data_IF_068697481633
#
_entry.id   IF_068697481633
#
_cell.length_a   1.000
_cell.length_b   1.000
_cell.length_c   1.000
_cell.angle_alpha   90.00
_cell.angle_beta   90.00
_cell.angle_gamma   90.00
#
_symmetry.space_group_name_H-M   'P 1'
#
loop_
_entity.id
_entity.type
_entity.pdbx_description
1 polymer ?
#
# COMPACT_ATOMS: atom_id res chain seq x y z
N UNK A 1 9.78 -4.00 71.41
CA UNK A 1 8.76 -3.60 70.03
C UNK A 1 8.12 -2.09 69.74
N UNK A 2 7.98 -0.74 70.39
CA UNK A 2 7.77 0.15 70.22
C UNK A 2 9.38 1.01 69.47
N UNK A 3 9.92 0.26 69.81
CA UNK A 3 11.66 0.81 69.23
C UNK A 3 11.94 0.76 67.83
N UNK A 4 10.86 -0.45 67.49
CA UNK A 4 11.49 -1.36 66.67
C UNK A 4 10.45 -0.59 65.24
N UNK A 5 9.34 -0.33 65.76
CA UNK A 5 8.44 0.17 65.36
C UNK A 5 8.43 1.56 64.91
N UNK A 6 9.38 2.48 65.57
CA UNK A 6 9.80 3.80 65.64
C UNK A 6 10.34 3.97 64.46
N UNK A 7 11.61 2.87 64.45
CA UNK A 7 12.94 2.83 63.27
C UNK A 7 12.28 2.80 61.98
N UNK A 8 11.23 1.85 61.65
CA UNK A 8 10.34 1.24 60.72
C UNK A 8 9.68 2.25 60.21
N UNK A 9 8.77 3.24 61.25
CA UNK A 9 8.28 4.36 60.57
C UNK A 9 9.23 5.81 60.11
N UNK A 10 10.72 5.93 61.07
CA UNK A 10 11.36 6.65 60.05
C UNK A 10 12.30 5.77 59.12
N UNK A 11 12.54 4.93 58.94
CA UNK A 11 12.91 4.54 57.80
C UNK A 11 11.70 4.87 56.61
N UNK A 12 10.53 4.18 56.62
CA UNK A 12 9.88 4.85 55.46
C UNK A 12 9.37 5.87 55.38
N UNK A 13 9.58 6.95 56.53
CA UNK A 13 9.81 8.75 56.00
C UNK A 13 10.98 8.91 55.01
N UNK A 14 12.33 8.66 55.60
CA UNK A 14 13.53 8.86 54.96
C UNK A 14 13.30 7.66 53.39
N UNK A 15 13.17 7.42 53.52
CA UNK A 15 12.86 6.29 52.11
C UNK A 15 11.54 7.17 50.97
N UNK A 16 10.36 7.68 51.30
CA UNK A 16 9.82 8.83 51.44
C UNK A 16 10.52 10.43 50.64
N UNK A 17 11.18 10.42 51.42
CA UNK A 17 11.58 11.85 51.10
C UNK A 17 12.86 11.60 49.99
N UNK A 18 13.48 10.54 49.88
CA UNK A 18 14.63 10.49 49.17
C UNK A 18 13.77 9.90 47.78
N UNK A 19 12.88 9.45 47.49
CA UNK A 19 11.96 9.51 46.25
C UNK A 19 11.47 10.90 45.85
N UNK A 20 10.91 11.77 46.64
CA UNK A 20 10.31 12.96 46.56
C UNK A 20 12.01 14.10 46.31
N UNK A 21 13.04 13.75 46.74
CA UNK A 21 14.87 14.28 46.08
C UNK A 21 14.35 14.18 44.53
N UNK A 22 14.85 12.56 44.21
CA UNK A 22 14.94 12.33 43.35
C UNK A 22 13.62 12.91 41.96
N UNK A 23 12.54 12.99 42.65
CA UNK A 23 11.53 13.47 41.33
C UNK A 23 12.36 15.07 41.32
N UNK A 24 12.54 16.06 42.06
CA UNK A 24 13.01 17.34 42.25
C UNK A 24 13.77 17.36 41.06
N UNK A 25 15.01 16.02 41.35
CA UNK A 25 16.21 15.73 40.09
C UNK A 25 15.97 15.77 38.68
N UNK A 26 14.57 14.99 38.50
CA UNK A 26 14.25 15.02 36.96
C UNK A 26 13.55 16.11 36.85
N UNK A 27 12.90 16.96 37.42
CA UNK A 27 12.58 18.19 37.43
C UNK A 27 13.30 19.37 36.78
N UNK A 28 14.76 19.09 37.72
CA UNK A 28 15.87 19.96 37.34
C UNK A 28 16.61 19.29 35.81
N UNK A 29 16.35 18.23 35.53
CA UNK A 29 16.93 17.42 33.90
C UNK A 29 16.26 18.27 32.89
N UNK A 30 14.76 18.47 33.41
CA UNK A 30 13.69 18.43 32.34
C UNK A 30 13.57 20.16 32.04
N UNK A 31 14.37 20.80 33.47
CA UNK A 31 14.27 22.17 33.13
C UNK A 31 15.32 22.65 32.21
N UNK A 32 16.42 22.15 32.44
CA UNK A 32 17.93 21.85 31.59
C UNK A 32 17.89 21.19 30.30
N UNK A 33 16.74 20.62 29.54
CA UNK A 33 16.35 20.07 28.32
C UNK A 33 17.13 18.86 28.08
N UNK A 34 17.46 18.39 29.21
CA UNK A 34 18.49 16.79 29.56
C UNK A 34 17.30 15.73 29.29
N UNK A 35 16.32 15.41 29.95
CA UNK A 35 15.41 14.65 30.22
C UNK A 35 14.02 15.70 29.37
N UNK A 36 13.11 14.96 28.76
CA UNK A 36 11.81 15.30 27.82
C UNK A 36 11.10 13.59 27.48
N UNK A 37 10.20 13.75 26.93
CA UNK A 37 8.87 12.72 26.60
C UNK A 37 9.66 11.55 25.63
N UNK A 38 10.97 12.05 25.15
CA UNK A 38 11.62 10.95 24.23
C UNK A 38 12.89 10.30 24.59
N UNK A 39 13.50 10.94 26.03
CA UNK A 39 14.65 10.75 26.67
C UNK A 39 14.49 8.94 26.51
N UNK A 40 15.71 8.62 26.97
CA UNK A 40 15.80 6.75 27.11
C UNK A 40 16.57 7.07 28.19
N UNK A 41 16.39 6.04 29.49
CA UNK A 41 16.86 6.12 30.76
C UNK A 41 18.29 5.82 30.20
N UNK A 42 19.18 4.71 29.33
CA UNK A 42 20.29 4.63 29.34
C UNK A 42 20.84 5.98 28.24
N UNK A 43 20.50 6.64 27.72
CA UNK A 43 21.12 8.30 27.39
C UNK A 43 21.28 8.82 28.84
N UNK A 44 20.31 9.20 29.30
CA UNK A 44 20.13 9.90 30.68
C UNK A 44 21.74 9.48 32.52
N UNK A 45 21.10 7.90 32.14
CA UNK A 45 22.03 7.00 32.88
C UNK A 45 23.16 7.59 33.32
N UNK A 46 24.31 8.19 32.25
CA UNK A 46 25.46 8.54 32.76
C UNK A 46 24.92 10.22 33.68
N UNK A 47 24.40 10.64 33.45
CA UNK A 47 23.99 11.75 34.40
C UNK A 47 23.21 11.64 35.34
N UNK A 48 22.56 10.91 35.63
CA UNK A 48 21.48 10.61 37.17
C UNK A 48 22.34 9.24 37.97
N UNK A 49 23.66 8.54 37.20
CA UNK A 49 24.26 7.61 37.83
C UNK A 49 25.06 8.62 39.12
N UNK A 50 25.77 9.77 38.59
CA UNK A 50 26.55 10.68 39.20
C UNK A 50 26.05 11.57 40.62
N UNK A 51 24.86 11.29 40.53
CA UNK A 51 23.65 12.47 40.85
C UNK A 51 23.43 11.73 42.88
N UNK A 52 24.03 12.37 44.03
CA UNK A 52 23.54 11.92 45.34
C UNK A 52 22.08 11.21 45.09
N UNK A 53 21.43 11.87 45.01
CA UNK A 53 20.02 11.55 45.47
C UNK A 53 19.30 10.19 44.65
N UNK A 54 20.39 9.83 43.60
CA UNK A 54 20.14 8.67 42.74
C UNK A 54 20.44 7.23 43.56
N UNK A 55 21.59 7.67 43.88
CA UNK A 55 22.73 7.02 44.62
C UNK A 55 22.04 6.52 46.36
N UNK A 56 20.98 7.19 47.01
CA UNK A 56 20.26 7.51 48.02
C UNK A 56 18.88 6.64 48.37
N UNK A 57 18.47 6.52 47.29
CA UNK A 57 17.82 5.68 46.38
C UNK A 57 17.87 4.45 46.54
N UNK A 58 18.92 3.73 46.08
CA UNK A 58 19.41 2.20 45.70
C UNK A 58 19.37 1.44 47.10
N UNK A 59 18.68 0.33 46.42
CA UNK A 59 18.28 -0.70 47.80
C UNK A 59 17.40 -0.12 48.86
N UNK A 60 16.28 0.70 48.76
CA UNK A 60 14.95 0.75 49.30
C UNK A 60 13.78 -0.01 48.49
N UNK A 61 12.81 -0.38 49.25
CA UNK A 61 11.99 -1.01 48.79
C UNK A 61 10.93 0.15 47.96
N UNK A 62 10.01 -0.39 47.35
CA UNK A 62 9.39 0.59 46.33
C UNK A 62 9.55 0.82 44.87
N UNK A 63 9.09 1.82 44.92
CA UNK A 63 9.08 2.35 43.38
C UNK A 63 11.21 2.73 43.48
N UNK A 64 11.68 2.04 42.23
CA UNK A 64 12.95 2.06 41.74
C UNK A 64 12.81 3.66 41.18
N UNK A 65 14.49 3.83 41.02
CA UNK A 65 14.71 5.07 40.28
C UNK A 65 14.30 5.00 38.75
N UNK A 66 14.51 4.15 38.30
CA UNK A 66 14.03 3.54 36.94
C UNK A 66 12.48 3.83 36.62
N UNK A 67 11.87 3.36 37.42
CA UNK A 67 9.77 3.51 37.89
C UNK A 67 10.01 4.88 38.16
N UNK A 68 10.23 5.42 38.65
CA UNK A 68 10.37 7.04 38.64
C UNK A 68 10.27 7.87 37.66
N UNK A 69 11.66 7.67 36.67
CA UNK A 69 12.03 7.75 35.64
C UNK A 69 10.75 7.34 34.43
N UNK A 70 10.52 6.55 34.45
CA UNK A 70 9.50 6.22 33.40
C UNK A 70 7.91 6.61 33.68
N UNK A 71 7.63 7.12 35.29
CA UNK A 71 6.21 7.70 35.37
C UNK A 71 6.40 8.85 34.67
N UNK A 72 7.84 9.37 35.34
CA UNK A 72 7.86 10.97 34.93
C UNK A 72 7.61 11.39 33.03
N UNK A 73 8.67 10.56 32.41
CA UNK A 73 8.56 10.25 30.85
C UNK A 73 7.60 10.40 30.28
N UNK A 74 6.12 9.14 30.82
CA UNK A 74 5.05 8.89 30.89
C UNK A 74 3.81 10.34 31.11
N UNK A 75 3.93 10.80 32.14
CA UNK A 75 3.42 12.22 32.26
C UNK A 75 3.96 13.25 30.64
N UNK A 76 5.19 13.32 30.37
CA UNK A 76 5.39 14.14 29.21
C UNK A 76 4.42 13.91 28.54
N UNK A 77 4.59 12.67 27.86
CA UNK A 77 4.48 12.11 26.83
C UNK A 77 2.52 12.53 26.95
N UNK A 78 1.97 12.21 28.17
CA UNK A 78 0.46 12.18 28.61
C UNK A 78 -0.33 13.50 28.18
N UNK A 79 0.77 14.58 27.80
CA UNK A 79 0.77 16.31 27.82
C UNK A 79 0.95 16.52 26.39
N UNK A 80 1.02 15.33 25.02
CA UNK A 80 1.39 15.63 23.71
C UNK A 80 0.22 16.34 23.04
N UNK A 81 -0.92 15.47 23.63
CA UNK A 81 -2.61 16.09 22.79
C UNK A 81 -2.47 17.74 22.92
N UNK A 82 -2.58 17.90 24.18
CA UNK A 82 -2.71 19.05 24.15
C UNK A 82 -1.38 20.20 23.83
N UNK A 83 -0.28 19.63 23.94
CA UNK A 83 0.85 20.84 23.35
C UNK A 83 1.04 21.00 22.27
N UNK A 84 0.34 19.63 21.43
CA UNK A 84 0.47 19.85 19.90
C UNK A 84 -0.88 20.58 19.65
N UNK A 85 -2.33 21.06 20.21
CA UNK A 85 -2.50 22.25 19.61
C UNK A 85 -2.01 23.34 19.97
N UNK A 86 -1.39 23.32 21.30
CA UNK A 86 -0.29 25.02 21.20
C UNK A 86 0.38 25.05 20.12
N UNK A 87 1.41 23.80 19.67
CA UNK A 87 2.01 24.16 18.39
C UNK A 87 1.49 24.34 17.71
N UNK A 88 -0.01 23.84 17.67
CA UNK A 88 -0.43 24.22 16.00
C UNK A 88 -0.94 25.64 15.83
N UNK A 89 -1.46 26.02 17.16
CA UNK A 89 -1.59 27.23 17.14
C UNK A 89 -0.81 28.55 17.32
N UNK A 90 0.51 28.37 17.58
CA UNK A 90 1.84 29.16 17.28
C UNK A 90 2.02 29.10 15.56
N UNK A 91 1.69 27.84 15.17
CA UNK A 91 1.92 27.90 13.67
C UNK A 91 0.90 28.83 12.76
N UNK A 92 -0.10 28.53 13.17
CA UNK A 92 -1.11 29.75 12.64
C UNK A 92 -1.34 31.26 12.94
N UNK A 93 -0.84 31.31 14.08
CA UNK A 93 -0.25 32.72 14.15
C UNK A 93 0.69 33.38 13.82
N UNK A 94 1.91 32.70 13.45
CA UNK A 94 2.88 32.27 12.40
C UNK A 94 3.10 32.83 11.42
N UNK A 95 1.52 32.50 10.54
CA UNK A 95 1.33 32.31 9.52
C UNK A 95 1.94 30.80 8.72
N UNK A 96 2.65 29.98 9.79
CA UNK A 96 3.48 28.98 8.79
C UNK A 96 2.88 27.47 8.94
N UNK A 97 3.17 27.10 7.43
CA UNK A 97 2.97 25.95 6.85
C UNK A 97 3.69 25.06 7.04
N UNK A 98 3.32 23.67 7.39
CA UNK A 98 4.28 22.35 6.99
C UNK A 98 3.89 21.91 5.59
N UNK A 99 4.81 21.85 4.97
CA UNK A 99 4.97 20.89 3.50
C UNK A 99 6.49 19.92 3.66
N UNK A 100 6.49 19.09 2.48
CA UNK A 100 7.57 18.19 2.46
C UNK A 100 8.83 18.27 2.44
N UNK A 101 9.40 19.94 2.13
CA UNK A 101 10.22 20.31 2.38
C UNK A 101 10.97 21.00 3.87
N UNK A 102 9.84 20.76 4.32
CA UNK A 102 10.08 21.87 6.17
C UNK A 102 10.91 20.62 6.72
N UNK A 103 12.01 22.02 7.36
CA UNK A 103 12.73 21.04 8.31
C UNK A 103 12.65 21.04 10.17
N UNK A 104 12.99 20.50 10.62
CA UNK A 104 12.57 20.83 12.08
C UNK A 104 13.47 21.82 12.34
N UNK A 105 14.70 22.01 12.37
CA UNK A 105 14.93 23.74 12.72
C UNK A 105 14.63 24.39 12.16
N UNK A 106 13.82 24.88 11.12
CA UNK A 106 13.04 26.45 10.93
C UNK A 106 11.91 26.13 11.70
N UNK A 107 11.37 24.85 11.56
CA UNK A 107 9.90 24.59 12.40
C UNK A 107 10.36 25.11 14.17
N UNK A 108 11.38 24.51 14.56
CA UNK A 108 11.99 24.21 16.08
C UNK A 108 12.11 26.61 16.32
N UNK A 109 12.68 26.72 15.34
CA UNK A 109 12.88 28.51 15.69
C UNK A 109 11.74 29.09 15.82
N UNK A 110 10.63 28.76 14.96
CA UNK A 110 9.89 29.19 14.67
C UNK A 110 8.87 28.96 16.24
N UNK A 111 8.28 28.05 16.52
CA UNK A 111 8.09 27.82 18.05
C UNK A 111 8.65 28.11 19.21
N UNK A 112 9.80 28.92 18.77
CA UNK A 112 10.73 29.84 19.84
C UNK A 112 10.61 31.03 20.14
N UNK A 113 10.34 31.16 19.12
CA UNK A 113 9.81 32.68 19.07
C UNK A 113 8.36 33.11 19.70
N UNK A 114 7.96 32.38 20.10
CA UNK A 114 6.56 31.93 20.71
C UNK A 114 6.59 32.07 22.22
N UNK A 115 6.04 32.72 23.16
CA UNK A 115 6.22 32.63 24.84
C UNK A 115 5.29 31.38 25.29
N UNK A 116 4.62 31.16 24.21
CA UNK A 116 3.99 29.43 24.78
C UNK A 116 5.18 28.71 24.58
N UNK A 117 6.06 28.65 23.93
CA UNK A 117 7.45 27.82 23.82
C UNK A 117 7.68 27.16 25.11
N UNK A 118 7.70 28.38 26.01
CA UNK A 118 8.42 28.07 27.07
C UNK A 118 8.04 26.99 28.42
N UNK A 119 6.66 26.20 27.82
CA UNK A 119 5.94 25.31 29.12
C UNK A 119 6.28 24.02 28.09
N UNK A 120 6.58 24.04 26.75
CA UNK A 120 6.33 22.74 26.08
C UNK A 120 7.58 22.01 26.19
N UNK A 121 7.29 20.32 26.45
CA UNK A 121 8.08 19.48 25.99
C UNK A 121 8.95 19.89 25.17
N UNK A 122 10.55 19.78 25.24
CA UNK A 122 10.96 19.51 23.69
C UNK A 122 10.64 18.07 22.98
N UNK A 123 10.31 17.25 23.49
CA UNK A 123 10.11 16.09 23.00
C UNK A 123 8.92 16.14 22.30
N UNK A 124 7.95 16.54 22.94
CA UNK A 124 6.27 16.71 22.40
C UNK A 124 6.81 18.00 21.39
N UNK A 125 7.37 18.62 21.34
CA UNK A 125 7.88 19.86 20.07
C UNK A 125 8.34 18.67 18.64
N UNK A 126 9.01 17.79 18.57
CA UNK A 126 9.95 16.94 17.94
C UNK A 126 8.83 15.93 17.45
N UNK A 127 7.99 15.31 18.28
CA UNK A 127 6.71 14.48 18.33
C UNK A 127 5.72 15.13 17.61
N UNK A 128 5.13 16.55 17.63
CA UNK A 128 4.40 17.44 16.73
C UNK A 128 5.25 17.76 15.28
N UNK A 129 6.13 18.00 15.05
CA UNK A 129 6.90 18.49 14.01
C UNK A 129 6.38 16.74 13.01
N UNK A 130 6.89 15.57 13.60
CA UNK A 130 6.82 14.45 12.51
C UNK A 130 5.36 13.83 12.60
N UNK A 131 4.86 14.60 13.66
CA UNK A 131 2.95 14.32 12.87
C UNK A 131 2.60 15.35 11.77
N UNK A 132 2.82 16.41 12.17
CA UNK A 132 3.00 17.42 10.76
C UNK A 132 3.47 17.17 9.50
N UNK A 133 4.45 16.82 9.38
CA UNK A 133 5.24 15.92 8.59
C UNK A 133 4.38 14.88 8.02
N UNK A 134 4.25 14.18 8.50
CA UNK A 134 3.74 12.71 8.04
C UNK A 134 2.26 13.65 7.31
N UNK A 135 1.44 14.17 8.08
CA UNK A 135 0.34 14.57 7.15
C UNK A 135 0.16 15.65 6.12
N UNK A 136 1.72 16.48 5.94
CA UNK A 136 2.01 17.14 4.84
C UNK A 136 2.10 16.01 3.52
N UNK A 137 3.09 14.89 3.87
CA UNK A 137 3.39 13.76 2.74
C UNK A 137 2.35 12.81 2.52
N UNK A 138 1.15 12.97 3.05
CA UNK A 138 -0.01 12.16 3.12
C UNK A 138 -0.82 12.74 2.30
N UNK A 139 -0.64 14.18 2.53
CA UNK A 139 -1.90 15.14 1.75
C UNK A 139 -1.02 15.17 0.20
N UNK A 140 0.42 14.96 0.32
CA UNK A 140 0.46 15.05 -1.52
C UNK A 140 0.96 13.56 -1.59
N UNK A 141 0.71 12.51 -1.35
CA UNK A 141 0.51 11.72 -1.72
C UNK A 141 -0.73 11.24 -2.39
N UNK A 142 -1.69 11.63 -1.61
CA UNK A 142 -3.10 12.06 -2.25
C UNK A 142 -3.83 12.86 -3.39
N UNK A 143 -2.60 13.76 -3.14
CA UNK A 143 -3.01 15.11 -4.41
C UNK A 143 -2.25 14.17 -6.33
N UNK A 144 -1.06 13.19 -5.53
CA UNK A 144 -0.71 12.78 -6.60
C UNK A 144 -0.84 11.90 -7.37
N UNK A 145 -1.93 10.79 -6.37
CA UNK A 145 -3.28 9.96 -6.79
C UNK A 145 -4.18 10.38 -7.37
N UNK A 146 -4.71 11.71 -6.65
CA UNK A 146 -5.91 12.20 -7.47
C UNK A 146 -5.59 12.60 -8.57
N UNK A 147 -4.85 13.28 -9.11
CA UNK A 147 -4.01 13.86 -10.46
C UNK A 147 -3.68 12.50 -11.01
N UNK A 148 -3.49 11.21 -10.77
CA UNK A 148 -3.04 10.26 -12.18
C UNK A 148 -4.47 9.27 -12.02
N UNK A 149 -4.93 9.82 -11.14
CA UNK A 149 -6.49 9.53 -11.31
C UNK A 149 -7.66 10.02 -12.43
N UNK A 150 -6.98 11.36 -12.28
CA UNK A 150 -7.62 12.36 -13.62
C UNK A 150 -7.11 12.31 -14.46
N UNK A 151 -5.63 12.05 -14.69
CA UNK A 151 -5.43 11.91 -16.08
C UNK A 151 -5.90 10.19 -16.72
N UNK A 152 -5.71 9.50 -15.89
CA UNK A 152 -6.22 8.21 -16.24
C UNK A 152 -7.74 8.11 -16.97
N UNK A 153 -8.43 8.79 -16.41
CA UNK A 153 -9.80 9.04 -16.63
C UNK A 153 -9.64 10.09 -18.15
N UNK A 154 -9.19 11.10 -18.08
CA UNK A 154 -8.77 12.25 -19.68
C UNK A 154 -8.44 11.34 -20.58
N UNK A 155 -7.38 9.60 -20.21
CA UNK A 155 -7.01 9.13 -21.20
C UNK A 155 -7.94 7.99 -21.92
N UNK A 156 -9.03 7.65 -20.67
CA UNK A 156 -9.88 6.62 -21.08
C UNK A 156 -11.02 7.37 -21.70
N UNK A 157 -11.61 8.58 -21.67
CA UNK A 157 -12.52 9.65 -22.36
C UNK A 157 -11.95 9.28 -23.35
N UNK A 158 -10.65 9.75 -23.66
CA UNK A 158 -9.75 10.08 -25.11
C UNK A 158 -9.98 8.65 -25.89
N UNK A 159 -9.60 7.89 -25.84
CA UNK A 159 -9.72 6.47 -26.13
C UNK A 159 -10.86 5.65 -26.30
N UNK A 160 -12.12 6.16 -25.83
CA UNK A 160 -13.79 5.78 -26.11
C UNK A 160 -14.05 6.80 -27.36
N UNK A 161 -13.59 8.19 -27.21
CA UNK A 161 -13.97 9.59 -28.76
C UNK A 161 -13.02 8.43 -29.32
N UNK A 162 -12.12 7.73 -29.66
CA UNK A 162 -11.00 7.30 -30.83
C UNK A 162 -12.13 6.05 -31.27
N UNK A 163 -12.42 5.16 -30.62
CA UNK A 163 -13.38 4.16 -30.40
C UNK A 163 -14.83 4.39 -31.60
N UNK A 164 -15.25 5.47 -30.58
CA UNK A 164 -16.92 5.71 -31.31
C UNK A 164 -16.23 6.95 -32.71
N UNK A 165 -15.47 7.46 -32.66
CA UNK A 165 -15.62 8.29 -34.26
C UNK A 165 -14.78 7.30 -35.41
N UNK A 166 -13.82 6.22 -35.00
CA UNK A 166 -12.86 6.16 -35.89
C UNK A 166 -13.05 4.40 -35.89
N UNK A 167 -14.68 3.91 -35.55
CA UNK A 167 -14.81 2.70 -36.22
C UNK A 167 -13.90 1.70 -37.56
N UNK A 168 -13.90 2.94 -38.24
CA UNK A 168 -13.32 2.58 -39.94
C UNK A 168 -12.05 2.65 -40.43
N UNK A 169 -11.22 2.76 -39.15
CA UNK A 169 -9.56 2.72 -39.21
C UNK A 169 -9.48 1.58 -39.93
N UNK A 170 -8.63 2.02 -40.81
CA UNK A 170 -7.46 0.81 -41.97
C UNK A 170 -6.15 0.93 -41.19
N UNK A 171 -5.76 0.07 -41.51
CA UNK A 171 -4.32 -0.18 -41.36
C UNK A 171 -2.79 0.69 -41.63
N UNK A 172 -3.49 2.07 -42.76
CA UNK A 172 -2.82 2.60 -43.43
C UNK A 172 -3.18 4.09 -42.39
N UNK A 173 -3.70 4.20 -41.74
CA UNK A 173 -4.57 5.56 -41.17
C UNK A 173 -3.31 6.54 -40.39
N UNK A 174 -3.09 7.55 -40.75
CA UNK A 174 -2.13 8.76 -39.67
C UNK A 174 -2.79 9.55 -39.04
N UNK A 175 -1.83 10.10 -37.81
CA UNK A 175 -2.35 10.97 -36.66
C UNK A 175 -3.09 11.70 -37.34
N UNK A 176 -2.69 12.55 -38.71
CA UNK A 176 -2.96 14.36 -38.96
C UNK A 176 -4.51 13.73 -39.61
N UNK A 177 -4.76 12.84 -39.85
CA UNK A 177 -5.95 12.34 -41.07
C UNK A 177 -7.61 12.03 -39.53
N UNK A 178 -7.11 11.57 -38.75
CA UNK A 178 -7.60 11.36 -37.46
C UNK A 178 -7.81 12.17 -36.50
N UNK A 179 -7.05 13.23 -36.59
CA UNK A 179 -7.11 14.78 -35.54
C UNK A 179 -7.63 15.84 -35.99
N UNK A 180 -8.26 15.87 -37.21
CA UNK A 180 -8.97 16.72 -37.91
C UNK A 180 -10.35 16.08 -37.75
N UNK A 181 -10.19 15.36 -37.66
CA UNK A 181 -12.21 14.89 -37.17
C UNK A 181 -12.22 14.59 -36.13
N UNK A 182 -11.66 14.94 -35.02
CA UNK A 182 -11.63 14.85 -33.24
C UNK A 182 -11.27 15.89 -32.99
N UNK A 183 -10.73 16.70 -33.27
CA UNK A 183 -10.29 17.82 -32.90
C UNK A 183 -10.92 19.24 -32.32
N UNK A 184 -12.28 19.02 -32.45
CA UNK A 184 -13.47 19.82 -32.07
C UNK A 184 -14.19 18.91 -30.82
N UNK A 185 -13.80 18.20 -30.29
CA UNK A 185 -14.66 17.06 -29.52
C UNK A 185 -13.99 17.50 -28.51
N UNK A 186 -15.00 17.43 -27.19
CA UNK A 186 -14.75 17.82 -25.44
C UNK A 186 -13.60 16.93 -25.10
N UNK A 187 -13.00 15.33 -25.42
CA UNK A 187 -12.22 14.52 -24.94
C UNK A 187 -11.26 14.71 -25.83
N UNK A 188 -11.24 15.70 -26.87
CA UNK A 188 -9.76 15.80 -27.24
C UNK A 188 -9.02 17.10 -26.72
N UNK A 189 -10.21 18.09 -26.76
CA UNK A 189 -9.55 19.66 -25.83
C UNK A 189 -9.35 19.34 -24.44
N UNK A 190 -9.60 18.22 -23.74
CA UNK A 190 -9.62 18.05 -22.01
C UNK A 190 -8.01 17.41 -21.66
N UNK A 191 -7.90 16.80 -22.56
CA UNK A 191 -6.64 16.32 -22.99
C UNK A 191 -5.36 17.22 -23.09
N UNK A 192 -4.84 17.77 -22.75
CA UNK A 192 -3.91 18.86 -22.84
C UNK A 192 -2.58 18.51 -23.73
N UNK A 193 -1.97 17.81 -23.69
CA UNK A 193 -0.85 17.47 -24.09
C UNK A 193 -0.71 16.69 -25.02
N UNK A 194 -0.39 16.82 -26.23
CA UNK A 194 0.17 16.73 -27.82
C UNK A 194 0.42 15.58 -27.90
N UNK A 195 1.74 15.73 -27.21
CA UNK A 195 2.71 13.92 -26.91
C UNK A 195 1.66 13.02 -26.12
N UNK A 196 0.67 13.22 -25.12
CA UNK A 196 -0.13 12.18 -24.58
C UNK A 196 -1.57 11.95 -25.78
N UNK A 197 -1.82 12.81 -26.72
CA UNK A 197 -3.27 12.41 -27.78
C UNK A 197 -1.79 11.31 -28.52
N UNK A 198 -1.01 11.91 -29.16
CA UNK A 198 -0.55 11.22 -30.12
C UNK A 198 -0.19 9.64 -29.75
N UNK A 199 0.37 9.33 -28.52
CA UNK A 199 0.72 8.50 -27.91
C UNK A 199 -0.26 7.27 -27.83
N UNK A 200 -1.67 7.72 -26.87
CA UNK A 200 -2.81 6.90 -26.86
C UNK A 200 -3.33 6.62 -28.33
N UNK A 201 -3.21 7.43 -29.10
CA UNK A 201 -3.96 7.17 -30.69
C UNK A 201 -3.09 6.09 -31.20
N UNK A 202 -1.72 6.19 -31.13
CA UNK A 202 -0.52 4.69 -31.56
C UNK A 202 -0.99 3.64 -30.89
N UNK A 203 -1.01 3.60 -29.36
CA UNK A 203 -1.52 2.25 -28.65
C UNK A 203 -2.82 1.94 -29.40
N UNK A 204 -3.92 2.74 -29.35
CA UNK A 204 -5.39 2.83 -29.87
C UNK A 204 -5.27 1.54 -31.59
N UNK A 205 -4.22 2.29 -32.49
CA UNK A 205 -4.03 1.98 -33.74
C UNK A 205 -2.92 0.67 -33.64
N UNK A 206 -2.32 0.17 -32.41
CA UNK A 206 -1.31 -0.93 -32.31
C UNK A 206 -2.47 -1.99 -32.17
N UNK A 207 -3.40 -1.44 -31.12
CA UNK A 207 -4.21 -2.90 -31.17
C UNK A 207 -5.54 -3.02 -31.91
N UNK A 208 -5.88 -2.20 -33.02
CA UNK A 208 -6.78 -2.08 -33.81
C UNK A 208 -6.56 -3.18 -35.18
N UNK A 209 -4.94 -2.85 -35.08
CA UNK A 209 -4.12 -3.99 -36.19
C UNK A 209 -3.92 -5.15 -35.45
N UNK A 210 -3.48 -5.23 -34.47
CA UNK A 210 -3.70 -6.39 -33.29
C UNK A 210 -4.64 -6.97 -33.34
N UNK A 211 -5.75 -6.83 -33.36
CA UNK A 211 -7.28 -7.41 -33.48
C UNK A 211 -7.40 -7.80 -35.04
N UNK A 212 -7.32 -6.98 -35.55
CA UNK A 212 -7.92 -7.54 -37.15
C UNK A 212 -7.25 -8.53 -37.50
N UNK A 213 -5.62 -8.62 -37.39
CA UNK A 213 -4.91 -9.94 -37.46
C UNK A 213 -5.40 -10.94 -36.72
N UNK A 214 -5.63 -11.03 -35.22
CA UNK A 214 -6.32 -12.10 -34.75
C UNK A 214 -7.53 -12.29 -35.20
N UNK A 215 -8.50 -11.90 -35.73
CA UNK A 215 -9.84 -11.96 -36.27
C UNK A 215 -9.50 -12.52 -37.98
N UNK A 216 -8.54 -12.05 -38.49
CA UNK A 216 -8.12 -12.92 -39.83
C UNK A 216 -7.46 -14.55 -39.28
N UNK A 217 -6.82 -14.30 -38.50
CA UNK A 217 -6.00 -15.90 -38.09
C UNK A 217 -7.09 -16.93 -37.63
N UNK A 218 -8.04 -16.26 -36.81
CA UNK A 218 -8.74 -17.05 -35.98
C UNK A 218 -10.21 -17.37 -37.60
N UNK A 219 -10.57 -16.72 -38.17
CA UNK A 219 -10.88 -17.07 -39.64
C UNK A 219 -10.32 -17.69 -40.51
N UNK A 220 -9.26 -18.19 -40.86
CA UNK A 220 -7.93 -19.03 -41.75
C UNK A 220 -8.28 -20.42 -40.52
N UNK A 221 -8.16 -19.93 -39.52
CA UNK A 221 -8.37 -21.62 -38.59
C UNK A 221 -9.72 -21.57 -38.78
N UNK A 222 -10.44 -21.58 -38.92
CA UNK A 222 -11.79 -21.60 -38.64
C UNK A 222 -12.41 -22.31 -40.08
N UNK A 223 -11.67 -21.61 -41.81
CA UNK A 223 -12.10 -22.13 -42.68
C UNK A 223 -11.16 -23.91 -42.83
N UNK A 224 -9.84 -23.41 -42.32
CA UNK A 224 -9.48 -24.84 -42.42
C UNK A 224 -10.34 -26.32 -41.79
N UNK A 225 -10.62 -25.58 -40.72
CA UNK A 225 -11.57 -26.73 -39.59
C UNK A 225 -12.66 -27.33 -40.69
N UNK A 226 -13.32 -26.14 -41.21
CA UNK A 226 -14.78 -26.37 -42.13
C UNK A 226 -14.27 -27.41 -43.32
N UNK A 227 -12.93 -26.88 -43.77
CA UNK A 227 -12.31 -27.86 -45.17
C UNK A 227 -12.37 -29.55 -44.84
N UNK A 228 -11.76 -29.65 -43.21
CA UNK A 228 -11.67 -31.11 -43.00
C UNK A 228 -12.77 -32.10 -42.73
N UNK A 229 -13.43 -31.47 -42.02
CA UNK A 229 -15.11 -31.88 -41.97
C UNK A 229 -15.76 -32.68 -43.17
N UNK A 230 -15.95 -31.14 -43.88
CA UNK A 230 -16.55 -31.86 -45.03
C UNK A 230 -16.01 -32.93 -46.10
N UNK A 231 -14.77 -33.08 -46.13
CA UNK A 231 -13.94 -33.98 -47.10
C UNK A 231 -14.04 -35.33 -45.68
N UNK A 232 -14.55 -35.17 -44.80
CA UNK A 232 -14.55 -36.92 -44.29
C UNK A 232 -15.79 -37.34 -44.17
N UNK A 233 -16.86 -36.19 -44.66
CA UNK A 233 -18.23 -36.46 -44.65
C UNK A 233 -18.61 -37.02 -45.81
N UNK A 234 -18.02 -36.39 -47.05
CA UNK A 234 -17.82 -36.55 -48.30
C UNK A 234 -17.26 -38.34 -48.72
N UNK A 235 -16.18 -38.49 -47.91
CA UNK A 235 -15.87 -40.03 -48.27
C UNK A 235 -16.82 -41.01 -47.39
N UNK A 236 -17.19 -40.48 -46.33
CA UNK A 236 -18.41 -41.65 -45.69
C UNK A 236 -19.52 -42.04 -46.47
N UNK A 237 -19.68 -40.88 -47.17
CA UNK A 237 -21.31 -41.31 -48.43
C UNK A 237 -20.78 -42.33 -48.92
N UNK A 238 -19.33 -41.86 -49.97
CA UNK A 238 -19.20 -42.47 -51.02
C UNK A 238 -18.90 -43.92 -49.99
N UNK A 239 -18.56 -44.28 -48.88
CA UNK A 239 -18.20 -45.52 -48.74
C UNK A 239 -19.81 -46.38 -48.63
N UNK A 240 -20.74 -45.92 -47.94
CA UNK A 240 -22.10 -46.49 -47.58
C UNK A 240 -22.38 -46.60 -49.76
N UNK A 241 -22.35 -45.76 -50.54
CA UNK A 241 -23.03 -45.84 -51.83
C UNK A 241 -21.98 -46.99 -52.71
N UNK A 242 -20.97 -46.99 -52.19
CA UNK A 242 -20.57 -48.75 -52.74
C UNK A 242 -20.89 -50.32 -51.88
N UNK A 243 -21.78 -49.60 -50.96
CA UNK A 243 -22.05 -50.89 -50.47
C UNK A 243 -23.45 -51.18 -50.51
N UNK A 244 -24.36 -50.72 -51.27
CA UNK A 244 -25.96 -51.04 -51.92
C UNK A 244 -25.84 -51.66 -53.25
N UNK A 245 -24.40 -51.15 -54.29
CA UNK A 245 -24.19 -51.65 -55.26
C UNK A 245 -23.40 -53.19 -55.33
N UNK A 246 -23.12 -53.54 -54.24
CA UNK A 246 -22.30 -55.01 -53.57
C UNK A 246 -22.96 -56.20 -53.49
N UNK A 247 -24.64 -55.75 -53.16
CA UNK A 247 -25.62 -56.32 -52.30
C UNK A 247 -26.56 -57.24 -53.59
N UNK A 248 -26.49 -57.58 -54.25
CA UNK A 248 -27.43 -58.73 -54.84
C UNK A 248 -26.92 -59.79 -55.52
N UNK A 249 -25.71 -60.18 -55.22
CA UNK A 249 -25.53 -61.86 -55.93
C UNK A 249 -24.86 -62.70 -54.28
N UNK A 250 -25.60 -63.54 -54.14
CA UNK A 250 -25.29 -64.87 -53.89
C UNK A 250 -25.33 -64.91 -51.86
N UNK A 251 -25.85 -65.31 -50.82
CA UNK A 251 -26.38 -66.60 -50.65
C UNK A 251 -25.40 -67.45 -49.92
N UNK A 252 -25.76 -68.08 -48.80
CA UNK A 252 -25.30 -68.80 -47.61
C UNK A 252 -23.84 -68.78 -47.11
N UNK A 253 -23.32 -69.69 -46.48
CA UNK A 253 -23.49 -70.58 -45.42
C UNK A 253 -23.19 -69.70 -44.30
N UNK A 254 -23.36 -70.65 -42.77
CA UNK A 254 -22.57 -70.74 -41.08
C UNK A 254 -21.54 -70.59 -41.31
N UNK A 255 -20.91 -70.34 -39.85
CA UNK A 255 -20.84 -71.20 -38.44
C UNK A 255 -20.41 -70.36 -37.45
N UNK A 256 -20.79 -70.54 -36.64
CA UNK A 256 -20.62 -70.30 -35.07
C UNK A 256 -18.70 -70.05 -35.03
N UNK A 257 -18.09 -68.74 -33.95
CA UNK A 257 -18.22 -69.77 -32.55
C UNK A 257 -18.12 -68.12 -31.60
N UNK A 258 -18.25 -68.49 -30.55
CA UNK A 258 -18.54 -67.29 -29.52
C UNK A 258 -17.03 -67.29 -28.75
N UNK A 259 -17.15 -65.76 -27.96
CA UNK A 259 -16.65 -65.92 -26.78
C UNK A 259 -16.66 -64.35 -26.25
N UNK A 260 -17.83 -64.33 -25.38
CA UNK A 260 -17.51 -63.03 -24.09
C UNK A 260 -16.23 -62.55 -23.58
N UNK A 261 -15.82 -61.66 -23.22
CA UNK A 261 -15.14 -61.20 -21.81
C UNK A 261 -15.17 -59.67 -21.33
N UNK A 262 -15.72 -58.95 -21.15
CA UNK A 262 -15.64 -58.11 -20.05
C UNK A 262 -14.33 -57.20 -20.01
N UNK A 263 -14.63 -55.82 -19.45
CA UNK A 263 -13.94 -55.02 -18.47
C UNK A 263 -12.64 -54.95 -19.10
N UNK A 264 -12.34 -53.18 -18.73
CA UNK A 264 -13.00 -52.43 -17.69
C UNK A 264 -11.86 -51.19 -17.83
N UNK A 265 -12.46 -49.90 -17.34
CA UNK A 265 -12.40 -49.09 -16.34
C UNK A 265 -10.78 -48.37 -16.87
N UNK A 266 -10.20 -47.42 -17.02
CA UNK A 266 -9.27 -46.54 -15.90
C UNK A 266 -9.30 -44.90 -16.92
N UNK A 267 -9.69 -43.60 -15.80
CA UNK A 267 -9.34 -42.54 -16.03
C UNK A 267 -8.38 -41.94 -15.08
N UNK A 268 -7.25 -41.32 -15.82
CA UNK A 268 -6.15 -40.71 -14.65
C UNK A 268 -6.61 -39.77 -14.00
N UNK A 269 -6.62 -39.63 -12.60
CA UNK A 269 -6.69 -38.65 -11.23
C UNK A 269 -5.51 -37.34 -11.71
N UNK A 270 -5.53 -36.49 -10.98
CA UNK A 270 -4.21 -35.27 -10.75
C UNK A 270 -3.36 -35.61 -9.95
N UNK A 271 -2.41 -34.85 -10.05
CA UNK A 271 -1.87 -34.52 -8.53
C UNK A 271 -1.85 -32.80 -8.05
N UNK A 272 -2.29 -32.84 -6.51
CA UNK A 272 -2.24 -32.33 -5.98
C UNK A 272 -1.07 -31.98 -5.16
N UNK A 273 -0.03 -31.11 -5.06
CA UNK A 273 1.64 -30.70 -4.41
C UNK A 273 0.73 -30.17 -2.96
N UNK A 274 1.68 -30.67 -2.40
CA UNK A 274 1.84 -30.74 -0.74
C UNK A 274 2.60 -29.12 -0.28
N UNK A 275 1.75 -28.64 0.89
CA UNK A 275 2.44 -27.47 0.90
C UNK A 275 2.61 -27.55 2.66
N UNK A 276 3.56 -28.08 3.22
CA UNK A 276 3.64 -28.05 4.78
C UNK A 276 4.46 -26.45 4.91
N UNK A 277 3.95 -25.85 5.76
CA UNK A 277 5.11 -24.96 6.98
C UNK A 277 4.54 -24.75 8.44
N UNK A 278 5.11 -24.22 9.44
CA UNK A 278 5.08 -23.66 10.53
C UNK A 278 4.07 -23.08 10.87
#
# INVERSE_FOLDING_TARGET
DDESEAQRKYIRRTNRKNREAFLYFLDELHEQGKLHSMSLWVELFGTVSNDERFSKMLGQPGSTPLDLFKFYVEDLKARFHDEKKVVKEILKDKGYTIDIDSTFEKFAEIISTDKRAATLDAGNIKLAFNSLMEKAELREKDRLKEEARKQKRLESNFKQLLKAKLNSLNEQSKWDDVKGQIENDNDFTALSSESDRVRLFEEFHRQIVADAQAAAAAAAAAASHHYHHHHKKARKEKKKRKHEKSSSNTAAVSDSDGEEKKKSSTAPAAPTTTTTTA
#
